data_IF_518128788735
#
_entry.id   IF_518128788735
#
_cell.length_a   1.000
_cell.length_b   1.000
_cell.length_c   1.000
_cell.angle_alpha   90.00
_cell.angle_beta   90.00
_cell.angle_gamma   90.00
#
_symmetry.space_group_name_H-M   'P 1'
#
loop_
_entity.id
_entity.type
_entity.pdbx_description
1 polymer ?
#
# COMPACT_ATOMS: atom_id res chain seq x y z
N UNK A 1 -22.44 -13.02 16.11
CA UNK A 1 -23.15 -13.57 15.06
C UNK A 1 -23.10 -12.95 13.93
N UNK A 2 -22.64 -13.35 12.92
CA UNK A 2 -22.35 -12.71 11.17
C UNK A 2 -23.47 -11.92 11.16
N UNK A 3 -23.29 -10.58 10.48
CA UNK A 3 -24.52 -9.98 10.12
C UNK A 3 -24.72 -9.79 8.74
N UNK A 4 -25.63 -10.99 8.41
CA UNK A 4 -25.96 -10.91 7.07
C UNK A 4 -26.61 -9.95 6.14
N UNK A 5 -26.97 -8.68 6.60
CA UNK A 5 -27.29 -7.40 5.94
C UNK A 5 -26.40 -6.76 5.82
N UNK A 6 -25.55 -6.74 6.48
CA UNK A 6 -24.33 -5.90 6.32
C UNK A 6 -22.57 -6.30 6.16
N UNK A 7 -22.66 -6.90 5.02
CA UNK A 7 -21.43 -8.35 4.39
C UNK A 7 -20.32 -6.78 4.88
N UNK A 8 -19.74 -5.83 4.83
CA UNK A 8 -19.16 -4.25 4.84
C UNK A 8 -19.12 -4.14 6.02
N UNK A 9 -17.42 -4.45 6.43
CA UNK A 9 -17.05 -3.82 7.81
C UNK A 9 -15.92 -2.99 7.50
N UNK A 10 -16.23 -1.78 8.36
CA UNK A 10 -15.20 -0.51 7.88
C UNK A 10 -14.12 -0.83 9.35
N UNK A 11 -13.01 -0.91 8.96
CA UNK A 11 -12.03 -1.04 9.83
C UNK A 11 -11.38 0.48 10.46
N UNK A 12 -11.01 0.86 11.21
CA UNK A 12 -10.25 2.10 11.72
C UNK A 12 -8.82 1.85 10.98
N UNK A 13 -7.99 2.95 11.16
CA UNK A 13 -6.46 2.92 10.41
C UNK A 13 -5.66 2.74 11.15
N UNK A 14 -5.48 2.02 12.09
CA UNK A 14 -4.83 1.25 12.66
C UNK A 14 -4.94 -0.24 13.06
N UNK A 15 -6.18 -0.97 12.66
CA UNK A 15 -6.52 -2.01 11.83
C UNK A 15 -5.65 -2.28 10.62
N UNK A 16 -6.24 -1.39 10.01
CA UNK A 16 -5.48 -1.11 8.53
C UNK A 16 -4.16 -1.17 8.17
N UNK A 17 -3.77 -0.70 9.16
CA UNK A 17 -2.31 -0.89 8.84
C UNK A 17 -1.41 -2.31 9.12
N UNK A 18 -2.00 -2.75 10.46
CA UNK A 18 -1.60 -4.21 10.84
C UNK A 18 -2.21 -4.70 9.91
N UNK A 19 -3.34 -5.22 9.35
CA UNK A 19 -3.37 -6.11 8.30
C UNK A 19 -2.80 -5.71 6.76
N UNK A 20 -2.38 -4.29 6.72
CA UNK A 20 -1.20 -4.16 5.71
C UNK A 20 0.04 -4.80 6.25
N UNK A 21 -0.08 -4.92 7.35
CA UNK A 21 1.77 -5.21 7.42
C UNK A 21 2.23 -6.74 7.53
N UNK A 22 0.86 -7.51 7.36
CA UNK A 22 0.81 -9.00 7.53
C UNK A 22 1.24 -9.54 5.63
N UNK A 23 0.81 -8.79 5.18
CA UNK A 23 1.01 -9.00 3.33
C UNK A 23 2.25 -8.23 2.79
N UNK A 24 2.45 -8.15 1.74
CA UNK A 24 4.00 -7.93 1.03
C UNK A 24 3.60 -7.39 -0.31
N UNK A 25 2.34 -7.12 -0.89
CA UNK A 25 2.41 -6.60 -2.23
C UNK A 25 0.88 -5.53 -2.56
N UNK A 26 1.50 -5.00 -2.51
CA UNK A 26 0.42 -3.61 -3.25
C UNK A 26 0.80 -2.98 -4.18
N UNK A 27 0.13 -2.00 -4.51
CA UNK A 27 0.30 -1.31 -5.35
C UNK A 27 -0.10 0.39 -5.59
N UNK A 28 1.24 0.86 -6.14
CA UNK A 28 1.36 2.46 -5.85
C UNK A 28 0.83 3.14 -7.47
N UNK A 29 0.14 3.66 -6.97
CA UNK A 29 -0.35 4.94 -7.89
C UNK A 29 -0.25 6.48 -7.64
N UNK A 30 0.40 6.72 -8.99
CA UNK A 30 1.23 7.87 -8.97
C UNK A 30 0.28 8.43 -10.18
N UNK A 31 0.10 10.36 -10.58
CA UNK A 31 -0.17 11.00 -11.23
C UNK A 31 0.72 12.25 -11.47
N UNK A 32 0.91 12.73 -12.58
CA UNK A 32 1.35 13.99 -13.03
C UNK A 32 0.61 14.23 -14.17
N UNK A 33 -0.01 15.85 -14.14
CA UNK A 33 -1.48 16.48 -14.71
C UNK A 33 -2.46 15.48 -14.77
N UNK A 34 -3.00 14.98 -16.04
CA UNK A 34 -4.07 14.12 -16.21
C UNK A 34 -3.97 12.80 -16.16
N UNK A 35 -2.76 12.56 -16.13
CA UNK A 35 -1.97 10.92 -16.60
C UNK A 35 -1.77 10.10 -15.05
N UNK A 36 -2.22 8.88 -14.52
CA UNK A 36 -1.97 8.11 -13.74
C UNK A 36 -1.51 6.95 -14.16
N UNK A 37 -0.37 6.24 -13.38
CA UNK A 37 -0.01 5.21 -13.56
C UNK A 37 0.28 4.35 -12.59
N UNK A 38 0.24 2.73 -12.66
CA UNK A 38 -0.11 2.02 -11.53
C UNK A 38 1.12 1.52 -11.39
N UNK A 39 1.53 0.80 -10.15
CA UNK A 39 2.65 -0.38 -10.33
C UNK A 39 2.50 -1.40 -9.47
N UNK A 40 2.51 -2.45 -9.80
CA UNK A 40 2.56 -3.31 -8.32
C UNK A 40 3.86 -3.68 -7.71
N UNK A 41 4.03 -4.04 -6.52
CA UNK A 41 5.45 -3.33 -5.55
C UNK A 41 5.22 -4.29 -4.25
N UNK A 42 6.37 -4.69 -3.76
CA UNK A 42 6.43 -5.51 -2.57
C UNK A 42 6.93 -4.10 -1.54
N UNK A 43 6.10 -3.77 -0.33
CA UNK A 43 6.08 -2.91 0.46
C UNK A 43 6.23 -3.54 2.15
N UNK A 44 6.83 -2.61 3.02
CA UNK A 44 6.87 -3.25 4.59
C UNK A 44 5.62 -2.18 5.19
N UNK A 45 5.24 -1.75 5.99
CA UNK A 45 4.93 -1.22 7.22
C UNK A 45 5.37 -0.96 8.19
N UNK A 46 6.30 0.16 9.12
CA UNK A 46 7.26 0.33 10.11
C UNK A 46 6.35 1.93 10.42
N UNK A 47 6.25 2.09 11.90
CA UNK A 47 5.89 2.99 12.43
C UNK A 47 4.67 4.10 11.88
N UNK A 48 3.76 3.09 11.00
CA UNK A 48 2.72 3.77 10.67
C UNK A 48 3.08 4.23 9.30
N UNK A 49 3.55 3.83 8.89
CA UNK A 49 4.44 4.50 7.04
C UNK A 49 4.46 2.98 6.33
N UNK A 50 4.80 3.29 4.99
CA UNK A 50 4.61 2.76 4.19
C UNK A 50 6.07 2.91 3.67
N UNK A 51 6.75 1.95 2.91
CA UNK A 51 8.33 1.53 2.70
C UNK A 51 8.23 0.70 1.49
N UNK A 52 8.96 1.02 0.39
CA UNK A 52 9.77 -0.04 -0.41
C UNK A 52 10.79 0.75 -0.86
N UNK A 53 10.97 -0.58 -1.51
CA UNK A 53 12.55 0.04 -2.73
C UNK A 53 12.04 -0.01 -4.10
N UNK A 54 12.50 0.84 -4.81
CA UNK A 54 12.55 1.14 -6.59
C UNK A 54 13.96 1.67 -7.03
N UNK A 55 14.34 0.32 -8.33
CA UNK A 55 15.00 1.01 -8.87
C UNK A 55 15.28 2.46 -9.99
N UNK A 56 15.81 3.32 -10.18
CA UNK A 56 15.69 4.43 -10.92
C UNK A 56 15.25 4.25 -12.19
N UNK A 57 14.21 4.99 -12.35
CA UNK A 57 13.30 5.11 -13.53
C UNK A 57 12.02 6.38 -13.24
N UNK A 58 11.12 5.83 -13.86
CA UNK A 58 9.79 6.70 -14.24
C UNK A 58 9.01 6.81 -12.61
N UNK A 59 9.11 5.81 -11.97
CA UNK A 59 8.22 5.79 -10.49
C UNK A 59 9.21 7.27 -9.56
N UNK A 60 10.44 7.10 -9.59
CA UNK A 60 11.00 7.69 -9.03
C UNK A 60 11.05 9.58 -9.43
N UNK A 61 11.07 9.52 -10.72
CA UNK A 61 10.50 10.58 -11.39
C UNK A 61 9.68 11.45 -11.29
N UNK A 62 8.35 10.17 -11.26
CA UNK A 62 6.66 11.25 -11.17
C UNK A 62 6.90 11.55 -9.87
N UNK A 63 7.13 10.81 -8.48
CA UNK A 63 7.08 10.82 -6.97
C UNK A 63 7.61 12.14 -7.14
N UNK A 64 9.25 12.86 -7.57
CA UNK A 64 9.85 13.90 -7.44
C UNK A 64 8.92 15.07 -8.03
N UNK A 65 7.91 14.60 -8.59
CA UNK A 65 7.17 15.79 -9.72
C UNK A 65 6.26 15.98 -8.80
N UNK A 66 5.33 15.13 -8.36
CA UNK A 66 4.25 15.01 -7.58
C UNK A 66 4.09 13.71 -6.08
N UNK A 67 4.33 14.69 -5.30
CA UNK A 67 4.61 13.46 -3.63
C UNK A 67 2.98 12.87 -3.41
N UNK A 68 1.71 13.39 -3.97
CA UNK A 68 0.63 13.01 -3.63
C UNK A 68 0.53 11.46 -4.27
N UNK A 69 0.46 10.42 -3.60
CA UNK A 69 0.35 9.17 -3.92
C UNK A 69 -0.79 8.48 -4.10
N UNK A 70 -1.66 7.65 -4.04
CA UNK A 70 -2.30 6.12 -3.88
C UNK A 70 -1.38 5.23 -3.28
N UNK A 71 -1.86 4.73 -2.35
CA UNK A 71 -1.37 2.92 -2.31
C UNK A 71 -2.79 2.31 -1.80
N UNK A 72 -2.38 1.06 -2.51
CA UNK A 72 -3.76 0.26 -2.44
C UNK A 72 -3.11 -1.43 -2.10
N UNK A 73 -3.70 -1.44 -1.40
CA UNK A 73 -3.20 -3.36 -0.82
C UNK A 73 -4.91 -4.29 -1.02
N UNK A 74 -4.78 -5.30 -1.19
CA UNK A 74 -5.80 -6.25 -1.17
C UNK A 74 -5.59 -7.54 -1.16
N UNK A 75 -6.22 -8.44 -0.59
CA UNK A 75 -5.81 -10.00 -0.75
C UNK A 75 -7.62 -10.44 -0.09
N UNK A 76 -7.95 -11.72 -0.59
CA UNK A 76 -8.81 -12.56 -0.90
C UNK A 76 -8.75 -13.98 -0.23
N UNK A 77 -9.68 -14.85 0.35
CA UNK A 77 -9.85 -16.37 0.36
C UNK A 77 -11.38 -16.39 0.45
N UNK A 78 -11.72 -17.37 0.02
CA UNK A 78 -13.03 -18.14 -0.28
C UNK A 78 -14.11 -17.50 0.00
N UNK A 79 -13.70 -17.09 1.65
CA UNK A 79 -14.81 -16.61 1.87
C UNK A 79 -14.82 -15.18 2.33
N UNK A 80 -13.63 -14.34 2.16
CA UNK A 80 -13.30 -13.01 2.86
C UNK A 80 -12.80 -12.47 1.89
N UNK A 81 -12.59 -10.68 2.45
CA UNK A 81 -11.44 -10.38 1.57
C UNK A 81 -11.44 -9.20 2.37
N UNK A 82 -10.23 -8.22 1.88
CA UNK A 82 -10.14 -7.17 2.23
C UNK A 82 -9.30 -6.08 1.47
N UNK A 83 -9.47 -4.52 1.23
CA UNK A 83 -9.10 -3.49 0.60
C UNK A 83 -8.38 -2.27 1.37
N UNK A 84 -7.16 -1.98 1.38
CA UNK A 84 -6.83 -1.01 2.69
C UNK A 84 -6.16 0.18 1.24
N UNK A 85 -6.78 1.56 1.25
CA UNK A 85 -6.40 2.62 0.01
C UNK A 85 -5.63 3.46 1.29
N UNK A 86 -4.98 4.06 0.76
CA UNK A 86 -3.80 4.55 1.17
C UNK A 86 -3.70 6.50 0.42
N UNK A 87 -4.02 6.88 1.15
CA UNK A 87 -4.02 8.47 0.31
C UNK A 87 -2.66 9.01 1.54
N UNK A 88 -1.42 9.52 0.84
CA UNK A 88 -0.34 9.46 0.91
C UNK A 88 0.64 10.74 0.32
N UNK A 89 1.53 10.73 1.14
CA UNK A 89 2.96 12.04 0.34
C UNK A 89 4.12 10.52 0.49
N UNK A 90 4.69 11.03 -0.66
CA UNK A 90 5.72 9.92 -0.73
C UNK A 90 7.26 11.03 -1.09
N UNK A 91 7.97 10.58 -0.28
CA UNK A 91 9.43 10.46 -0.32
C UNK A 91 10.46 9.62 -0.12
N UNK A 92 11.69 10.37 -1.26
CA UNK A 92 12.68 9.32 -1.41
C UNK A 92 13.29 9.81 0.03
N UNK A 93 13.94 8.76 0.25
CA UNK A 93 14.83 8.86 1.53
C UNK A 93 16.24 9.29 0.80
N UNK A 94 17.00 10.06 1.38
CA UNK A 94 18.18 10.82 0.88
C UNK A 94 19.14 10.96 1.89
N UNK A 95 18.98 10.62 3.22
CA UNK A 95 19.85 10.98 4.15
C UNK A 95 20.70 9.78 4.94
N UNK A 96 21.83 9.50 5.10
CA UNK A 96 22.47 8.32 5.27
C UNK A 96 22.06 7.49 6.75
N UNK A 97 21.76 8.23 7.36
CA UNK A 97 20.98 7.70 8.65
C UNK A 97 19.54 6.98 8.74
N UNK A 98 18.50 7.49 7.45
CA UNK A 98 17.45 7.03 7.29
C UNK A 98 17.13 6.02 6.44
N UNK A 99 18.51 6.26 5.38
CA UNK A 99 18.73 4.76 4.36
C UNK A 99 18.98 3.46 5.07
N UNK A 100 20.35 4.08 5.90
CA UNK A 100 20.68 2.41 7.05
C UNK A 100 19.27 2.27 7.81
N UNK A 101 18.64 2.97 8.22
CA UNK A 101 17.12 2.85 8.84
C UNK A 101 16.56 1.61 7.92
N UNK A 102 16.23 1.66 6.81
CA UNK A 102 15.72 1.29 6.01
C UNK A 102 16.07 0.30 5.43
N UNK A 103 17.51 0.14 5.50
CA UNK A 103 18.17 -1.30 4.98
C UNK A 103 17.98 -2.54 5.96
N UNK A 104 17.78 -2.11 7.38
CA UNK A 104 16.85 -2.97 8.17
C UNK A 104 15.36 -3.83 8.13
N UNK A 105 15.14 -3.12 7.48
CA UNK A 105 13.08 -3.19 7.38
C UNK A 105 13.26 -4.80 6.42
N UNK A 106 12.39 -5.79 6.54
CA UNK A 106 12.24 -6.90 5.93
C UNK A 106 11.57 -5.96 3.91
N UNK A 107 12.10 -6.02 3.79
CA UNK A 107 11.86 -4.97 2.29
C UNK A 107 12.99 -6.06 1.35
N UNK A 108 12.54 -6.71 0.35
CA UNK A 108 13.32 -7.72 -0.37
C UNK A 108 12.64 -6.67 -1.73
N UNK A 109 13.41 -6.55 -2.73
CA UNK A 109 12.75 -6.44 -4.14
C UNK A 109 12.71 -8.06 -4.67
N UNK A 110 11.99 -7.92 -5.84
CA UNK A 110 11.51 -8.97 -6.44
C UNK A 110 12.46 -9.06 -7.82
N UNK A 111 12.99 -7.94 -8.50
CA UNK A 111 14.06 -7.94 -9.30
C UNK A 111 15.51 -7.65 -8.69
N UNK A 112 16.60 -8.43 -9.20
CA UNK A 112 18.17 -8.50 -8.22
C UNK A 112 18.24 -6.98 -9.04
N UNK A 113 18.47 -6.00 -8.27
CA UNK A 113 19.18 -4.93 -8.53
C UNK A 113 19.97 -4.46 -7.43
N UNK A 114 21.16 -4.22 -7.95
CA UNK A 114 22.37 -3.27 -7.22
C UNK A 114 21.73 -2.38 -6.69
N UNK A 115 21.11 -0.94 -7.96
CA UNK A 115 20.54 0.04 -7.45
C UNK A 115 19.61 0.04 -7.03
N UNK A 116 18.90 0.86 -5.88
CA UNK A 116 17.79 1.20 -5.15
C UNK A 116 17.71 2.77 -4.87
N UNK A 117 16.57 2.71 -4.45
CA UNK A 117 16.54 4.21 -3.60
C UNK A 117 14.95 3.73 -2.81
N UNK A 118 15.09 4.30 -1.69
CA UNK A 118 13.59 3.78 -0.77
C UNK A 118 13.15 5.09 -0.65
N UNK A 119 11.54 4.70 -0.80
CA UNK A 119 10.25 5.49 -0.84
C UNK A 119 9.87 5.36 0.46
N UNK A 120 9.48 6.30 0.89
CA UNK A 120 8.82 6.44 1.94
C UNK A 120 7.13 7.04 1.87
N UNK A 121 6.01 6.76 2.14
CA UNK A 121 4.89 7.11 2.07
C UNK A 121 4.18 7.41 3.56
N UNK A 122 4.23 8.40 4.01
CA UNK A 122 3.28 8.94 5.22
C UNK A 122 2.07 9.00 4.71
N UNK A 123 1.00 8.56 5.47
CA UNK A 123 -0.66 8.59 5.48
C UNK A 123 -1.09 9.63 5.82
N UNK A 124 -1.81 10.01 4.88
CA UNK A 124 -3.06 11.58 5.33
C UNK A 124 -4.29 10.72 5.46
N UNK A 125 -4.77 9.89 4.66
CA UNK A 125 -6.59 9.26 5.18
C UNK A 125 -6.09 7.61 4.32
N UNK A 126 -6.63 6.54 5.09
CA UNK A 126 -6.53 5.63 4.94
C UNK A 126 -8.04 5.27 4.97
N UNK A 127 -8.44 4.36 4.23
CA UNK A 127 -9.92 3.56 4.10
C UNK A 127 -9.39 1.84 4.29
N UNK A 128 -10.08 1.14 4.98
CA UNK A 128 -10.15 -0.33 4.72
C UNK A 128 -11.22 -0.61 5.11
N UNK A 129 -11.64 -1.91 4.01
CA UNK A 129 -12.67 -2.26 4.28
C UNK A 129 -12.79 -4.16 4.55
N UNK A 130 -13.59 -4.85 4.83
CA UNK A 130 -13.14 -6.12 4.75
C UNK A 130 -14.84 -6.90 4.42
N UNK A 131 -14.75 -7.79 3.69
CA UNK A 131 -15.90 -8.32 2.92
C UNK A 131 -16.17 -9.88 3.87
N UNK A 132 -17.31 -10.18 3.59
CA UNK A 132 -18.06 -11.28 3.99
C UNK A 132 -18.44 -11.82 2.46
N UNK A 133 -17.61 -12.65 2.03
CA UNK A 133 -17.85 -13.73 0.66
C UNK A 133 -18.82 -14.49 0.66
N UNK A 134 -19.73 -14.43 0.04
CA UNK A 134 -20.47 -15.21 -0.09
C UNK A 134 -21.27 -15.29 -1.19
N UNK A 135 -22.67 -16.42 -1.47
CA UNK A 135 -23.75 -16.22 -2.69
C UNK A 135 -24.72 -15.19 -2.61
N UNK A 136 -24.83 -14.77 -3.68
CA UNK A 136 -25.42 -13.51 -4.51
C UNK A 136 -27.34 -14.03 -3.57
N UNK A 137 -27.66 -12.68 -2.55
CA UNK A 137 -28.88 -13.66 -2.25
C UNK A 137 -29.90 -13.02 -3.43
N UNK A 138 -30.88 -13.91 -3.48
CA UNK A 138 -32.33 -13.69 -4.21
C UNK A 138 -32.96 -12.64 -4.44
N UNK A 139 -33.11 -12.31 -5.77
CA UNK A 139 -33.69 -10.88 -6.40
C UNK A 139 -35.26 -10.96 -5.93
N UNK A 140 -35.93 -11.87 -5.59
CA UNK A 140 -37.65 -11.62 -5.57
C UNK A 140 -37.74 -12.61 -4.22
#
# INVERSE_FOLDING_TARGET
MADFENPIEILKEDEALELMGDHQLGRLVVRIKDDFDIYPLNYVVNEGKIYFRTAEGSKLFTVSINDRVLFEADEHTEDKAWSVIVKGRARILQRTDEIQEADELPLKPWLPTLKYNYVEITPEEISCRRFQLGEEPERY
#
